data_IF_846354766528
#
_entry.id   IF_846354766528
#
_cell.length_a   1.000
_cell.length_b   1.000
_cell.length_c   1.000
_cell.angle_alpha   90.00
_cell.angle_beta   90.00
_cell.angle_gamma   90.00
#
_symmetry.space_group_name_H-M   'P 1'
#
loop_
_entity.id
_entity.type
_entity.pdbx_description
1 polymer ?
#
# COMPACT_ATOMS: atom_id res chain seq x y z
N UNK A 1 -5.00 -8.91 23.86
CA UNK A 1 -6.35 -9.55 24.06
C UNK A 1 -7.46 -8.91 23.43
N UNK A 2 -7.50 -7.52 23.39
CA UNK A 2 -8.57 -7.03 22.49
C UNK A 2 -8.55 -7.42 21.35
N UNK A 3 -7.18 -7.28 20.47
CA UNK A 3 -7.91 -7.59 19.16
C UNK A 3 -7.70 -8.84 18.58
N UNK A 4 -8.17 -10.11 19.73
CA UNK A 4 -7.97 -11.60 19.42
C UNK A 4 -10.28 -11.52 19.68
N UNK A 5 -10.16 -10.23 20.75
CA UNK A 5 -11.65 -10.57 20.72
C UNK A 5 -12.22 -9.79 19.25
N UNK A 6 -12.01 -8.36 19.14
CA UNK A 6 -12.16 -7.61 17.67
C UNK A 6 -12.12 -9.01 16.34
N UNK A 7 -11.68 -9.21 16.17
CA UNK A 7 -11.13 -10.07 15.20
C UNK A 7 -12.56 -11.26 15.22
N UNK A 8 -12.81 -11.91 16.27
CA UNK A 8 -13.80 -12.84 16.70
C UNK A 8 -14.91 -12.62 16.41
N UNK A 9 -15.34 -11.23 16.95
CA UNK A 9 -16.64 -10.38 16.51
C UNK A 9 -17.30 -10.07 15.54
N UNK A 10 -15.91 -10.03 14.59
CA UNK A 10 -15.56 -9.73 12.96
C UNK A 10 -15.94 -11.01 11.84
N UNK A 11 -16.11 -12.44 12.89
CA UNK A 11 -16.29 -13.69 12.39
C UNK A 11 -14.46 -14.00 11.04
N UNK A 12 -13.74 -13.29 11.87
CA UNK A 12 -12.03 -13.65 11.31
C UNK A 12 -10.95 -15.12 12.07
N UNK A 13 -11.55 -15.73 11.04
CA UNK A 13 -10.90 -17.14 11.28
C UNK A 13 -9.45 -17.08 11.43
N UNK A 14 -8.67 -17.60 12.66
CA UNK A 14 -7.26 -17.06 13.52
C UNK A 14 -7.14 -18.69 14.07
N UNK A 15 -5.96 -19.38 14.20
CA UNK A 15 -5.72 -20.30 14.64
C UNK A 15 -4.33 -20.17 15.63
N UNK A 16 -4.00 -20.44 17.13
CA UNK A 16 -3.06 -20.28 17.46
C UNK A 16 -2.07 -21.35 17.40
N UNK A 17 -0.93 -20.72 16.79
CA UNK A 17 0.31 -22.25 16.48
C UNK A 17 1.37 -21.86 17.97
N UNK A 18 1.75 -23.11 17.77
CA UNK A 18 3.02 -22.87 19.14
C UNK A 18 4.03 -23.16 17.82
N UNK A 19 5.52 -23.30 18.51
CA UNK A 19 6.76 -22.32 17.79
C UNK A 19 6.49 -23.85 16.91
N UNK A 20 6.81 -25.20 17.26
CA UNK A 20 6.97 -25.94 16.21
C UNK A 20 5.96 -26.49 14.77
N UNK A 21 4.77 -26.01 15.48
CA UNK A 21 3.55 -25.82 14.36
C UNK A 21 3.84 -24.87 12.93
N UNK A 22 4.26 -24.02 13.40
CA UNK A 22 5.03 -22.59 12.88
C UNK A 22 5.94 -23.00 12.09
N UNK A 23 6.83 -23.82 13.04
CA UNK A 23 8.29 -24.37 11.75
C UNK A 23 7.93 -25.73 11.01
N UNK A 24 6.69 -26.26 11.09
CA UNK A 24 6.05 -27.24 10.07
C UNK A 24 5.76 -26.68 9.02
N UNK A 25 5.05 -25.45 8.72
CA UNK A 25 4.39 -24.85 8.07
C UNK A 25 5.74 -23.66 7.70
N UNK A 26 6.60 -23.60 7.93
CA UNK A 26 7.70 -22.54 7.48
C UNK A 26 8.82 -23.09 7.99
N UNK A 27 9.18 -24.27 7.36
CA UNK A 27 11.00 -24.56 8.02
C UNK A 27 12.26 -24.07 7.89
N UNK A 28 12.25 -22.27 7.33
CA UNK A 28 13.04 -21.61 7.31
C UNK A 28 12.63 -20.40 8.06
N UNK A 29 12.10 -20.49 8.93
CA UNK A 29 11.91 -19.53 9.57
C UNK A 29 12.52 -19.60 11.09
N UNK A 30 13.27 -18.39 11.65
CA UNK A 30 14.12 -19.25 12.81
C UNK A 30 13.69 -19.52 13.71
N UNK A 31 14.79 -20.25 14.50
CA UNK A 31 13.62 -21.19 15.94
C UNK A 31 13.62 -20.50 16.73
N UNK A 32 14.05 -19.24 17.17
CA UNK A 32 13.82 -18.27 18.11
C UNK A 32 12.28 -17.16 18.09
N UNK A 33 11.81 -17.79 17.36
CA UNK A 33 10.04 -17.66 17.32
C UNK A 33 9.42 -18.84 18.37
N UNK A 34 8.36 -17.83 19.47
CA UNK A 34 7.87 -18.59 20.04
C UNK A 34 6.21 -19.30 20.01
N UNK A 35 6.07 -18.60 19.28
CA UNK A 35 3.84 -18.97 18.81
C UNK A 35 3.82 -17.61 17.89
N UNK A 36 2.85 -18.13 17.05
CA UNK A 36 1.85 -17.09 16.47
C UNK A 36 0.69 -17.25 16.44
N UNK A 37 -0.32 -16.59 15.60
CA UNK A 37 -1.02 -16.59 14.82
C UNK A 37 -1.61 -16.52 13.68
N UNK A 38 -2.69 -18.11 13.41
CA UNK A 38 -2.89 -18.06 11.65
C UNK A 38 -3.79 -17.78 11.14
N UNK A 39 -3.84 -17.04 9.92
CA UNK A 39 -5.21 -16.46 9.42
C UNK A 39 -5.52 -17.59 7.80
N UNK A 40 -6.01 -18.58 8.08
CA UNK A 40 -6.24 -19.37 7.10
C UNK A 40 -6.98 -18.86 5.92
N UNK A 41 -7.67 -17.52 5.59
CA UNK A 41 -8.24 -17.48 4.77
C UNK A 41 -7.87 -16.04 4.31
N UNK A 42 -6.62 -15.53 4.69
CA UNK A 42 -5.77 -14.57 4.23
C UNK A 42 -5.23 -14.74 3.23
N UNK A 43 -5.18 -14.06 1.94
CA UNK A 43 -4.56 -13.88 0.53
C UNK A 43 -3.81 -13.06 0.34
N UNK A 44 -2.56 -13.23 -0.49
CA UNK A 44 -1.71 -12.06 -0.78
C UNK A 44 -1.90 -12.15 -2.69
N UNK A 45 -0.87 -10.87 -3.17
CA UNK A 45 -1.16 -10.85 -4.78
C UNK A 45 0.75 -11.44 -5.04
N UNK A 46 1.23 -12.79 -5.34
CA UNK A 46 2.51 -13.32 -6.14
C UNK A 46 3.09 -11.78 -6.88
N UNK A 47 2.08 -11.18 -8.03
CA UNK A 47 2.77 -10.61 -8.49
C UNK A 47 1.88 -8.85 -8.61
N UNK A 48 2.00 -8.19 -8.05
CA UNK A 48 1.24 -6.93 -8.23
C UNK A 48 1.50 -6.00 -9.29
N UNK A 49 2.24 -6.71 -9.83
CA UNK A 49 2.98 -5.77 -11.74
C UNK A 49 1.90 -6.17 -12.60
N UNK A 50 1.59 -8.08 -13.16
CA UNK A 50 0.96 -8.37 -13.99
C UNK A 50 -0.76 -7.94 -13.58
N UNK A 51 -0.98 -8.15 -12.77
CA UNK A 51 -2.27 -7.44 -12.40
C UNK A 51 -2.37 -5.78 -12.81
N UNK A 52 -1.64 -5.11 -12.30
CA UNK A 52 -1.37 -3.60 -12.90
C UNK A 52 -1.65 -3.51 -14.36
N UNK A 53 -0.58 -4.25 -15.04
CA UNK A 53 -0.41 -4.63 -16.39
C UNK A 53 -1.43 -4.78 -17.20
N UNK A 54 -2.23 -5.70 -16.60
CA UNK A 54 -3.86 -6.63 -16.76
C UNK A 54 -4.42 -5.48 -16.99
N UNK A 55 -4.80 -4.85 -16.02
CA UNK A 55 -6.14 -3.41 -15.78
C UNK A 55 -5.56 -2.23 -16.68
N UNK A 56 -4.28 -2.18 -16.89
CA UNK A 56 -3.55 -0.72 -17.94
C UNK A 56 -4.66 -1.45 -19.65
N UNK A 57 -3.83 -2.67 -19.80
CA UNK A 57 -4.02 -3.01 -21.06
C UNK A 57 -5.54 -2.97 -20.97
N UNK A 58 -6.70 -3.38 -20.08
CA UNK A 58 -8.03 -3.50 -20.24
C UNK A 58 -8.42 -1.77 -20.47
N UNK A 59 -7.68 -0.94 -19.87
CA UNK A 59 -8.19 0.29 -19.89
C UNK A 59 -8.13 1.02 -21.15
N UNK A 60 -7.08 0.41 -21.86
CA UNK A 60 -6.63 1.09 -23.35
C UNK A 60 -7.46 0.37 -24.47
N UNK A 61 -7.16 -0.85 -24.22
CA UNK A 61 -8.69 -1.57 -24.69
C UNK A 61 -10.27 -1.01 -24.84
N UNK A 62 -10.38 -0.66 -24.02
CA UNK A 62 -11.65 0.69 -23.77
C UNK A 62 -11.67 2.07 -24.10
N UNK A 63 -10.18 2.07 -24.86
CA UNK A 63 -10.23 3.62 -25.58
C UNK A 63 -10.09 4.58 -24.68
N UNK A 64 -9.26 3.99 -23.17
CA UNK A 64 -8.29 5.25 -22.36
C UNK A 64 -7.39 5.59 -22.70
N UNK A 65 -6.93 6.97 -22.46
CA UNK A 65 -6.00 7.44 -23.23
C UNK A 65 -4.99 7.80 -21.74
N UNK A 66 -3.63 6.92 -21.58
CA UNK A 66 -2.66 7.65 -20.43
C UNK A 66 -1.66 8.94 -21.18
N UNK A 67 -1.90 9.72 -20.63
CA UNK A 67 -0.63 10.52 -20.54
C UNK A 67 -0.15 10.77 -19.26
N UNK A 68 1.59 10.70 -19.77
CA UNK A 68 2.34 10.80 -18.90
C UNK A 68 2.70 12.27 -18.65
N UNK A 69 2.10 12.87 -17.63
CA UNK A 69 2.40 14.04 -17.71
C UNK A 69 1.94 14.12 -16.61
N UNK A 70 2.73 15.33 -15.48
CA UNK A 70 2.87 15.62 -14.02
C UNK A 70 1.57 16.66 -14.31
N UNK A 71 0.44 16.73 -13.27
CA UNK A 71 0.17 18.00 -13.26
C UNK A 71 0.43 18.99 -12.60
N UNK A 72 0.39 20.19 -13.53
CA UNK A 72 1.08 21.49 -12.94
C UNK A 72 -0.12 22.61 -12.40
N UNK A 73 -0.92 22.60 -13.33
CA UNK A 73 -2.24 23.32 -12.72
C UNK A 73 -3.47 22.74 -13.25
N UNK A 74 -4.71 22.69 -11.88
CA UNK A 74 -5.66 22.23 -12.26
C UNK A 74 -7.16 23.32 -12.22
N UNK A 75 -7.46 23.56 -13.00
CA UNK A 75 -8.98 24.89 -12.97
C UNK A 75 -10.39 24.20 -13.38
N UNK A 76 -10.88 25.19 -12.70
CA UNK A 76 -12.66 24.67 -13.01
C UNK A 76 -13.01 26.03 -13.11
N UNK A 77 -13.72 26.17 -14.28
CA UNK A 77 -14.70 27.15 -15.12
C UNK A 77 -16.01 26.79 -15.93
N UNK A 78 -17.05 27.47 -16.02
CA UNK A 78 -17.48 27.54 -16.86
C UNK A 78 -18.45 26.23 -16.90
N UNK A 79 -18.12 25.04 -15.58
CA UNK A 79 -19.19 23.92 -15.42
C UNK A 79 -17.25 22.57 -16.32
N UNK A 80 -16.40 23.00 -16.44
CA UNK A 80 -14.93 22.19 -17.78
C UNK A 80 -13.79 22.40 -16.30
N UNK A 81 -13.32 21.32 -16.01
CA UNK A 81 -12.21 21.36 -15.57
C UNK A 81 -11.24 21.78 -16.15
N UNK A 82 -9.60 22.59 -16.47
CA UNK A 82 -8.50 22.31 -17.25
C UNK A 82 -7.55 21.95 -16.41
N UNK A 83 -6.87 20.60 -17.25
CA UNK A 83 -5.66 20.42 -16.23
C UNK A 83 -4.62 20.71 -17.65
N UNK A 84 -3.70 21.55 -17.23
CA UNK A 84 -2.28 21.41 -17.87
C UNK A 84 -3.38 22.28 -19.47
N UNK A 85 -4.06 23.19 -19.43
CA UNK A 85 -4.76 23.63 -20.41
C UNK A 85 -5.35 22.96 -21.44
N UNK A 86 -5.78 21.57 -20.90
CA UNK A 86 -6.66 20.50 -21.12
C UNK A 86 -8.25 20.77 -21.10
N UNK A 87 -8.84 20.81 -21.81
CA UNK A 87 -10.66 21.05 -20.42
C UNK A 87 -11.05 19.58 -20.86
N UNK A 88 -11.47 19.09 -19.60
CA UNK A 88 -12.51 18.43 -19.33
C UNK A 88 -14.06 18.27 -18.57
N UNK A 89 -14.75 17.32 -18.88
CA UNK A 89 -16.16 17.39 -18.14
C UNK A 89 -16.30 17.18 -16.89
N UNK A 90 -15.49 15.97 -16.38
CA UNK A 90 -15.31 15.23 -15.22
C UNK A 90 -14.01 15.12 -14.93
N UNK A 91 -13.97 15.01 -13.83
CA UNK A 91 -12.24 15.35 -12.53
C UNK A 91 -12.65 13.94 -11.62
N UNK A 92 -11.92 13.08 -12.09
CA UNK A 92 -11.82 11.92 -10.69
C UNK A 92 -10.27 12.50 -10.12
N UNK A 93 -10.12 12.94 -8.73
CA UNK A 93 -9.03 12.76 -8.15
C UNK A 93 -8.23 11.84 -6.98
N UNK A 94 -7.38 10.85 -7.91
CA UNK A 94 -6.73 10.01 -7.83
C UNK A 94 -5.14 10.17 -7.06
N UNK A 95 -4.73 11.46 -6.78
CA UNK A 95 -3.58 11.05 -6.61
C UNK A 95 -2.56 11.04 -5.77
N UNK A 96 -3.27 9.87 -4.92
CA UNK A 96 -2.81 9.41 -3.47
C UNK A 96 -2.04 11.02 -2.61
N UNK A 97 -0.67 10.42 -2.17
CA UNK A 97 -0.08 11.33 -1.20
C UNK A 97 -0.03 12.88 -2.06
N UNK A 98 -0.58 12.93 -2.93
CA UNK A 98 -0.01 14.50 -3.71
C UNK A 98 -1.80 14.77 -4.17
N UNK A 99 -2.55 13.96 -3.54
CA UNK A 99 -3.87 15.14 -3.88
C UNK A 99 -4.42 16.21 -2.95
N UNK A 100 -3.51 16.50 -1.75
CA UNK A 100 -3.66 17.09 -0.80
C UNK A 100 -4.11 18.82 -1.97
N UNK A 101 -2.73 18.81 -2.84
CA UNK A 101 -2.54 20.27 -3.57
C UNK A 101 -3.42 20.17 -4.61
N UNK A 102 -4.12 19.36 -5.09
CA UNK A 102 -4.84 19.31 -6.04
C UNK A 102 -6.53 20.01 -5.68
N UNK A 103 -7.17 19.43 -4.39
CA UNK A 103 -7.85 19.78 -4.00
C UNK A 103 -7.91 21.24 -3.66
N UNK A 104 -6.59 21.79 -2.78
CA UNK A 104 -6.72 22.92 -2.66
C UNK A 104 -6.44 24.35 -3.99
N UNK A 105 -6.28 23.52 -4.93
CA UNK A 105 -6.11 24.30 -6.46
C UNK A 105 -7.66 24.20 -6.82
N UNK A 106 -8.62 23.68 -6.92
CA UNK A 106 -9.78 23.24 -7.22
C UNK A 106 -10.80 23.73 -6.33
N UNK A 107 -10.72 23.56 -5.10
CA UNK A 107 -12.02 23.83 -4.02
C UNK A 107 -11.32 25.04 -3.18
N UNK A 108 -10.03 25.80 -2.94
CA UNK A 108 -9.52 26.59 -1.79
C UNK A 108 -9.83 25.87 -0.13
N UNK A 109 -9.86 24.62 -0.42
CA UNK A 109 -9.62 23.97 1.36
C UNK A 109 -8.14 22.99 1.15
N UNK A 110 -7.82 22.94 2.41
CA UNK A 110 -7.06 22.27 3.14
C UNK A 110 -7.15 21.20 3.54
N UNK A 111 -7.02 20.01 3.38
CA UNK A 111 -7.46 18.42 3.71
C UNK A 111 -6.25 17.95 4.73
N UNK A 112 -6.54 17.20 5.75
CA UNK A 112 -5.03 16.82 6.54
C UNK A 112 -5.16 15.79 5.98
N UNK A 113 -4.39 15.48 5.13
CA UNK A 113 -3.64 14.44 3.92
C UNK A 113 -2.02 14.93 4.58
N UNK A 114 -1.76 13.43 5.00
CA UNK A 114 -0.42 13.61 5.35
C UNK A 114 -0.07 12.09 4.61
N UNK A 115 1.62 12.14 4.32
CA UNK A 115 2.73 10.95 4.18
C UNK A 115 2.86 9.90 4.90
N UNK A 116 2.62 8.65 4.97
CA UNK A 116 3.28 7.62 5.93
C UNK A 116 4.63 7.19 4.83
N UNK A 117 5.41 7.31 5.18
CA UNK A 117 6.78 6.96 4.23
C UNK A 117 7.40 5.43 4.49
N UNK A 118 6.71 4.92 3.56
CA UNK A 118 7.09 3.16 4.15
C UNK A 118 8.08 2.92 3.07
N UNK A 119 9.09 1.97 3.83
CA UNK A 119 10.09 1.42 2.93
C UNK A 119 9.72 -0.05 2.73
N UNK A 120 10.73 -0.94 1.86
CA UNK A 120 11.02 -2.43 1.41
C UNK A 120 12.20 -2.93 0.92
N UNK A 121 12.58 -3.77 1.36
CA UNK A 121 13.89 -4.62 0.65
C UNK A 121 13.22 -5.47 -0.12
N UNK A 122 13.81 -5.97 -1.71
CA UNK A 122 13.41 -7.01 -2.31
C UNK A 122 14.91 -7.99 -2.49
N UNK A 123 14.39 -9.35 -1.85
CA UNK A 123 15.31 -10.48 -1.81
C UNK A 123 15.18 -11.26 -2.84
N UNK A 124 15.61 -10.99 -4.18
CA UNK A 124 15.14 -11.91 -5.60
C UNK A 124 16.14 -13.17 -5.66
N UNK A 125 15.07 -14.46 -6.11
CA UNK A 125 15.94 -15.78 -5.93
C UNK A 125 15.29 -16.39 -4.70
N UNK A 126 14.67 -15.82 -3.51
CA UNK A 126 14.07 -16.50 -2.53
C UNK A 126 12.93 -16.94 -2.48
N UNK A 127 11.85 -16.92 -3.13
CA UNK A 127 10.46 -17.12 -3.20
C UNK A 127 10.06 -18.32 -2.48
N UNK A 128 10.90 -19.13 -2.66
CA UNK A 128 10.55 -20.53 -1.67
C UNK A 128 10.83 -20.73 -0.19
N UNK A 129 11.68 -19.49 -0.13
CA UNK A 129 11.93 -19.58 1.56
C UNK A 129 10.98 -19.22 2.77
N UNK A 130 9.74 -19.23 2.34
CA UNK A 130 8.82 -19.05 2.74
C UNK A 130 7.33 -18.71 1.64
N UNK A 131 6.41 -19.37 2.49
CA UNK A 131 5.15 -19.82 1.32
C UNK A 131 3.75 -19.01 1.49
N UNK A 132 3.83 -18.08 2.49
CA UNK A 132 2.93 -17.22 2.89
C UNK A 132 3.41 -15.78 3.34
N UNK A 133 2.19 -14.64 3.62
CA UNK A 133 2.95 -13.60 4.24
C UNK A 133 3.21 -13.71 5.85
N UNK A 134 4.48 -13.54 6.48
CA UNK A 134 5.01 -13.75 7.82
C UNK A 134 4.81 -12.32 8.08
N UNK A 135 4.28 -11.98 9.09
CA UNK A 135 5.02 -10.61 10.37
C UNK A 135 5.24 -10.65 11.34
N UNK A 136 6.53 -9.96 11.57
CA UNK A 136 7.28 -10.20 13.38
C UNK A 136 6.37 -9.16 13.89
N UNK A 137 5.45 -9.55 14.93
CA UNK A 137 4.66 -8.31 15.20
C UNK A 137 5.37 -7.43 16.23
N UNK A 138 6.71 -8.11 16.72
CA UNK A 138 7.60 -6.77 17.80
C UNK A 138 8.26 -5.75 16.85
N UNK A 139 8.31 -6.21 15.65
CA UNK A 139 9.23 -4.91 14.54
C UNK A 139 8.06 -4.51 14.33
N UNK A 140 6.92 -5.28 13.82
CA UNK A 140 5.91 -4.76 12.93
C UNK A 140 6.32 -4.65 11.43
N UNK A 141 7.31 -5.74 11.50
CA UNK A 141 7.72 -5.88 9.80
C UNK A 141 7.21 -6.89 9.01
N UNK A 142 6.67 -7.13 7.64
CA UNK A 142 6.04 -8.10 7.04
C UNK A 142 6.58 -8.43 6.10
N UNK A 143 7.10 -9.85 5.83
CA UNK A 143 8.10 -10.62 4.73
C UNK A 143 6.69 -10.70 3.49
N UNK A 144 7.00 -10.91 2.55
CA UNK A 144 5.95 -11.71 1.81
C UNK A 144 6.29 -11.88 0.28
N UNK A 145 6.04 -13.53 0.23
CA UNK A 145 6.95 -14.11 -0.94
C UNK A 145 6.23 -13.93 -2.37
N UNK A 146 7.30 -13.37 -3.14
CA UNK A 146 6.62 -13.10 -4.39
C UNK A 146 7.13 -14.00 -5.21
N UNK A 147 6.78 -13.45 -6.78
CA UNK A 147 6.91 -14.58 -7.68
C UNK A 147 8.53 -14.38 -8.07
N UNK A 148 9.33 -13.55 -7.51
CA UNK A 148 10.97 -13.12 -7.77
C UNK A 148 11.50 -13.22 -6.86
N UNK A 149 11.04 -13.84 -5.41
CA UNK A 149 11.75 -13.63 -4.37
C UNK A 149 10.79 -12.80 -3.53
N UNK A 150 11.36 -12.31 -2.09
CA UNK A 150 11.20 -12.27 -0.78
C UNK A 150 11.19 -10.31 -0.64
N UNK A 151 9.61 -9.67 -0.73
CA UNK A 151 9.49 -8.70 -0.24
C UNK A 151 9.68 -8.07 1.33
N UNK A 152 10.65 -7.76 2.02
CA UNK A 152 10.59 -7.57 3.19
C UNK A 152 9.33 -6.02 3.24
N UNK A 153 9.17 -5.58 3.72
CA UNK A 153 8.30 -4.34 4.40
C UNK A 153 8.25 -4.11 5.80
N UNK A 154 8.54 -2.90 6.36
CA UNK A 154 8.17 -2.26 7.45
C UNK A 154 8.46 -0.93 7.31
N UNK A 155 8.12 -0.17 9.13
CA UNK A 155 8.69 1.00 9.55
C UNK A 155 7.72 2.20 8.49
N UNK A 156 7.61 3.10 9.49
CA UNK A 156 6.91 4.45 8.95
C UNK A 156 7.65 5.75 9.19
N UNK A 157 7.46 6.36 8.62
CA UNK A 157 8.76 7.45 8.84
C UNK A 157 7.38 9.27 8.07
N UNK A 158 7.11 9.61 9.51
CA UNK A 158 6.65 11.04 9.21
C UNK A 158 7.60 11.94 8.42
N UNK A 159 7.39 12.17 7.35
CA UNK A 159 8.61 13.27 6.64
C UNK A 159 8.51 13.65 5.80
N UNK A 160 7.11 13.98 4.83
CA UNK A 160 6.60 14.52 4.01
C UNK A 160 6.84 14.06 2.39
N UNK A 161 7.03 14.22 1.37
CA UNK A 161 7.38 13.40 0.19
C UNK A 161 8.87 13.70 -0.59
N UNK A 162 9.19 15.08 0.21
CA UNK A 162 10.59 15.59 -0.20
C UNK A 162 12.31 14.94 0.71
N UNK A 163 11.77 14.63 1.76
CA UNK A 163 12.84 14.09 2.28
C UNK A 163 13.72 13.23 1.89
N UNK A 164 15.31 13.19 1.87
CA UNK A 164 16.01 12.18 0.96
C UNK A 164 15.34 10.82 1.81
N UNK A 165 16.13 9.28 1.23
CA UNK A 165 16.00 7.97 1.85
C UNK A 165 16.39 8.13 2.86
N UNK A 166 15.80 7.13 3.86
CA UNK A 166 16.74 6.92 5.23
C UNK A 166 17.09 5.86 5.14
N UNK A 167 18.55 5.76 5.38
CA UNK A 167 19.18 4.30 5.41
C UNK A 167 19.32 3.67 7.01
N UNK A 168 19.15 4.48 8.27
CA UNK A 168 18.41 3.45 8.97
C UNK A 168 17.38 2.80 9.34
N UNK A 169 16.50 3.51 8.29
CA UNK A 169 14.83 1.86 8.40
C UNK A 169 15.29 1.15 7.23
N UNK A 170 16.19 1.28 6.08
CA UNK A 170 16.50 0.18 5.42
C UNK A 170 17.04 -0.72 5.72
N UNK A 171 18.24 -0.34 6.65
CA UNK A 171 19.44 -1.22 7.38
C UNK A 171 18.41 -2.04 8.76
N UNK A 172 17.16 -1.44 9.66
CA UNK A 172 15.96 -1.85 10.32
C UNK A 172 15.54 -2.89 9.75
N UNK A 173 14.97 -2.70 8.67
CA UNK A 173 14.06 -3.68 7.70
C UNK A 173 15.28 -5.29 7.42
N UNK A 174 16.24 -4.42 6.86
CA UNK A 174 17.52 -5.81 6.56
C UNK A 174 17.77 -6.64 7.94
N UNK A 175 17.88 -6.28 9.21
CA UNK A 175 18.37 -6.51 10.22
C UNK A 175 17.17 -7.54 10.79
N UNK A 176 15.80 -7.35 10.82
CA UNK A 176 14.70 -8.01 11.07
C UNK A 176 14.25 -9.21 10.12
N UNK A 177 14.60 -8.80 8.87
CA UNK A 177 14.50 -10.08 7.98
C UNK A 177 14.72 -10.94 8.11
N UNK A 178 16.50 -10.85 8.35
CA UNK A 178 17.88 -12.04 8.33
C UNK A 178 17.45 -12.32 9.83
N UNK A 179 16.74 -11.80 10.84
CA UNK A 179 16.42 -12.45 11.96
C UNK A 179 15.29 -13.28 11.79
N UNK A 180 14.65 -12.91 10.96
CA UNK A 180 13.35 -13.94 10.78
C UNK A 180 13.88 -15.17 10.06
N UNK A 181 14.11 -14.59 8.86
CA UNK A 181 14.75 -15.59 7.63
C UNK A 181 16.33 -15.80 7.82
N UNK A 182 17.61 -16.78 8.35
CA UNK A 182 18.44 -16.65 8.83
C UNK A 182 19.39 -16.96 7.43
N UNK A 183 18.63 -17.87 6.39
CA UNK A 183 19.04 -17.81 5.23
C UNK A 183 18.89 -16.59 4.20
N UNK A 184 18.90 -15.41 4.70
CA UNK A 184 19.02 -14.16 3.70
C UNK A 184 19.82 -13.73 3.51
N UNK A 185 20.19 -13.26 2.36
CA UNK A 185 21.46 -12.52 2.58
C UNK A 185 21.41 -11.15 2.15
N UNK A 186 22.06 -10.20 1.47
CA UNK A 186 21.68 -8.47 1.07
C UNK A 186 20.29 -9.01 0.46
N UNK A 187 19.95 -7.60 0.33
CA UNK A 187 18.92 -7.03 -0.51
C UNK A 187 19.37 -7.14 -1.79
N UNK A 188 18.87 -6.86 -3.11
CA UNK A 188 18.93 -6.33 -4.20
C UNK A 188 18.65 -5.19 -4.78
N UNK A 189 17.32 -5.01 -4.36
CA UNK A 189 16.45 -3.38 -4.52
C UNK A 189 16.01 -2.96 -3.20
N UNK A 190 15.85 -2.04 -3.32
CA UNK A 190 14.73 -0.88 -2.08
C UNK A 190 14.22 -0.05 -2.59
N UNK A 191 12.90 -0.05 -1.83
CA UNK A 191 12.05 0.83 -2.41
C UNK A 191 11.82 1.85 -1.65
N UNK A 192 11.07 3.32 -1.69
CA UNK A 192 10.28 4.13 -0.58
C UNK A 192 8.69 4.80 -1.35
N UNK A 193 7.58 4.35 -0.42
CA UNK A 193 6.68 4.90 -1.40
C UNK A 193 5.72 5.47 -0.07
N UNK A 194 5.05 6.40 -0.84
CA UNK A 194 4.29 7.62 0.43
C UNK A 194 3.09 7.26 0.37
N UNK A 195 2.25 6.11 1.69
CA UNK A 195 1.20 6.44 2.10
C UNK A 195 0.34 7.45 2.09
N UNK A 196 -0.96 7.63 1.82
CA UNK A 196 -1.51 8.94 1.88
C UNK A 196 -2.48 8.48 2.76
N UNK A 197 -2.48 9.11 3.86
CA UNK A 197 -2.90 8.76 5.31
C UNK A 197 -3.77 10.52 5.81
N UNK A 198 -4.98 9.84 5.99
CA UNK A 198 -5.89 10.65 6.77
C UNK A 198 -5.86 10.52 8.35
N UNK A 199 -6.45 11.61 9.37
CA UNK A 199 -6.15 11.55 10.69
C UNK A 199 -6.90 10.22 11.35
N UNK A 200 -8.13 10.06 10.51
CA UNK A 200 -8.87 8.79 10.57
C UNK A 200 -8.99 7.61 10.44
N UNK A 201 -7.54 7.57 9.81
CA UNK A 201 -7.14 6.23 8.86
C UNK A 201 -8.37 6.03 7.70
N UNK A 202 -9.25 6.40 7.07
CA UNK A 202 -10.05 6.49 6.40
C UNK A 202 -9.97 7.32 4.92
N UNK A 203 -10.66 6.31 4.08
CA UNK A 203 -10.10 6.81 2.56
C UNK A 203 -11.21 8.17 2.12
N UNK A 204 -10.83 9.10 1.46
CA UNK A 204 -11.73 10.16 0.71
C UNK A 204 -12.56 9.08 -0.22
N UNK A 205 -13.69 8.54 -0.20
CA UNK A 205 -14.42 8.11 -1.56
C UNK A 205 -15.72 8.74 -1.65
N UNK A 206 -15.33 9.87 -2.39
CA UNK A 206 -16.97 10.90 -2.38
C UNK A 206 -17.09 11.66 -3.68
N UNK A 207 -18.08 12.46 -4.15
CA UNK A 207 -18.60 13.65 -4.87
C UNK A 207 -17.93 14.52 -4.13
N UNK A 208 -17.29 15.92 -4.92
CA UNK A 208 -16.91 17.49 -4.83
C UNK A 208 -18.61 17.73 -3.53
N UNK A 209 -18.68 18.34 -2.48
CA UNK A 209 -19.61 19.18 -2.05
C UNK A 209 -19.79 20.63 -2.57
N UNK A 210 -18.69 20.94 -3.66
CA UNK A 210 -19.15 22.29 -3.97
C UNK A 210 -18.66 22.34 -5.84
N UNK A 211 -18.16 21.70 -6.10
CA UNK A 211 -18.00 21.38 -7.30
C UNK A 211 -18.86 20.63 -8.07
N UNK A 212 -19.50 20.68 -9.15
CA UNK A 212 -20.43 19.65 -10.06
C UNK A 212 -19.02 18.62 -10.58
N UNK A 213 -19.44 17.22 -11.18
CA UNK A 213 -18.35 16.70 -11.68
C UNK A 213 -17.21 16.40 -11.57
N UNK A 214 -16.95 16.61 -10.10
CA UNK A 214 -15.42 16.63 -9.28
C UNK A 214 -15.52 15.18 -8.15
N UNK A 215 -14.79 14.35 -8.57
CA UNK A 215 -14.87 13.03 -7.59
C UNK A 215 -13.53 12.93 -7.30
N UNK A 216 -13.50 12.53 -5.52
CA UNK A 216 -12.26 12.10 -4.92
C UNK A 216 -12.29 10.28 -4.47
N UNK A 217 -10.93 9.65 -5.00
CA UNK A 217 -10.64 8.77 -4.87
C UNK A 217 -8.84 8.67 -4.17
N UNK A 218 -8.76 8.91 -2.63
CA UNK A 218 -7.71 8.65 -1.97
C UNK A 218 -7.31 8.34 -0.56
N UNK A 219 -6.30 8.17 0.19
CA UNK A 219 -6.50 8.53 1.47
C UNK A 219 -6.57 6.87 1.75
N UNK A 220 -6.38 5.96 0.80
CA UNK A 220 -6.24 4.47 1.42
C UNK A 220 -5.07 4.15 2.56
N UNK A 221 -4.68 5.08 3.17
CA UNK A 221 -3.43 4.71 3.28
C UNK A 221 -2.70 3.04 3.18
N UNK A 222 -2.45 1.66 4.03
CA UNK A 222 -1.99 0.76 3.61
C UNK A 222 -2.92 -0.23 2.73
N UNK A 223 -3.98 0.19 2.69
CA UNK A 223 -5.53 -0.36 2.41
C UNK A 223 -5.23 -0.40 0.51
N UNK A 224 -4.86 0.45 -0.09
CA UNK A 224 -5.50 0.94 -1.48
C UNK A 224 -5.43 -0.15 -2.41
N UNK A 225 -4.48 -0.96 -2.15
CA UNK A 225 -4.56 -2.23 -3.29
C UNK A 225 -5.88 -2.88 -2.54
N UNK A 226 -5.72 -3.45 -1.53
CA UNK A 226 -7.37 -3.95 -1.07
C UNK A 226 -8.74 -3.50 -1.61
N UNK A 227 -8.70 -1.96 -1.61
CA UNK A 227 -9.67 -1.15 -1.33
C UNK A 227 -10.01 -0.60 -2.98
N UNK A 228 -9.09 -0.89 -3.56
CA UNK A 228 -8.91 -0.16 -4.99
C UNK A 228 -10.03 -0.42 -5.96
N UNK A 229 -10.50 -2.03 -6.33
CA UNK A 229 -11.45 -2.25 -7.16
C UNK A 229 -13.05 -1.63 -6.17
N UNK A 230 -12.85 -1.73 -5.07
CA UNK A 230 -14.33 -1.28 -4.66
C UNK A 230 -14.61 0.15 -4.83
N UNK A 231 -13.10 0.91 -3.97
CA UNK A 231 -12.97 2.33 -4.74
C UNK A 231 -13.62 2.88 -6.13
N UNK A 232 -12.62 2.07 -7.16
CA UNK A 232 -13.41 2.61 -8.59
C UNK A 232 -14.58 1.75 -8.85
N UNK A 233 -15.85 1.15 -8.24
CA UNK A 233 -16.78 0.73 -8.58
C UNK A 233 -17.89 1.70 -7.60
N UNK A 234 -17.27 2.30 -6.43
CA UNK A 234 -18.75 3.48 -5.92
C UNK A 234 -18.44 4.65 -6.75
N UNK A 235 -17.09 5.37 -6.87
CA UNK A 235 -16.96 6.45 -8.05
C UNK A 235 -17.35 6.19 -9.13
#
# INVERSE_FOLDING_TARGET
>A
YDQIEIRKRNNVEQVSLSKDEILDLEPNLSSSIKGGWYFPRAHHTLNPDKILNKLFSKFTEKMGKFLKEKVVSVNHSFGKFSINNKNYDCLIVCGGAFSKDLVNQLENKSIPLETERGYHLEFLGTQEYITRPTCLVDSGMYLTPLEYGIRAAGTVELAGTTKKVNKSRLNYIHHFAKQLIPKLQEYQNSWLGFRPTLPDCLPIISKSPSLENLYYGFGHNHLGWTLGPITGKVI
#
